data_IF_125090127699
#
_entry.id   IF_125090127699
#
_cell.length_a   1.000
_cell.length_b   1.000
_cell.length_c   1.000
_cell.angle_alpha   90.00
_cell.angle_beta   90.00
_cell.angle_gamma   90.00
#
_symmetry.space_group_name_H-M   'P 1'
#
loop_
_entity.id
_entity.type
_entity.pdbx_description
1 polymer ?
#
# COMPACT_ATOMS: atom_id res chain seq x y z
N UNK A 1 4.17 3.19 -9.31
CA UNK A 1 4.63 3.79 -7.75
C UNK A 1 5.57 2.73 -6.67
N UNK A 2 4.74 1.82 -6.12
CA UNK A 2 5.27 0.59 -5.18
C UNK A 2 6.77 0.47 -6.10
N UNK A 3 6.30 -0.04 -7.27
CA UNK A 3 7.58 -1.15 -8.12
C UNK A 3 8.69 0.55 -8.34
N UNK A 4 8.48 1.77 -8.78
CA UNK A 4 9.39 2.68 -8.98
C UNK A 4 10.29 2.63 -7.35
N UNK A 5 9.43 3.10 -6.66
CA UNK A 5 9.65 2.95 -5.15
C UNK A 5 11.04 1.96 -5.01
N UNK A 6 10.40 1.22 -5.18
CA UNK A 6 11.33 -0.51 -4.76
C UNK A 6 13.05 -0.94 -5.53
N UNK A 7 12.82 -0.23 -6.86
CA UNK A 7 13.74 0.04 -8.26
C UNK A 7 14.52 1.04 -7.56
N UNK A 8 14.40 2.13 -7.17
CA UNK A 8 14.91 2.91 -6.61
C UNK A 8 16.14 3.15 -5.42
N UNK A 9 15.66 2.29 -4.53
CA UNK A 9 15.87 1.98 -3.44
C UNK A 9 17.04 0.92 -3.51
N UNK A 10 16.46 -0.25 -4.46
CA UNK A 10 17.39 -1.50 -4.08
C UNK A 10 17.97 -1.84 -5.27
N UNK A 11 17.74 -1.00 -6.42
CA UNK A 11 18.64 -1.40 -7.95
C UNK A 11 19.87 -0.31 -7.88
N UNK A 12 21.01 -0.35 -7.27
CA UNK A 12 21.99 0.53 -7.14
C UNK A 12 22.82 0.48 -8.19
N UNK A 13 23.23 -0.25 -8.53
CA UNK A 13 24.61 -0.85 -10.08
C UNK A 13 23.18 -1.44 -11.33
N UNK A 14 22.57 -0.62 -12.01
CA UNK A 14 22.01 -1.42 -12.79
C UNK A 14 22.73 -2.40 -13.83
N UNK A 15 22.50 -3.71 -14.02
CA UNK A 15 23.16 -5.00 -14.67
C UNK A 15 22.10 -5.39 -15.61
N UNK A 16 22.36 -6.65 -16.45
CA UNK A 16 21.94 -7.61 -17.72
C UNK A 16 20.64 -8.08 -16.22
N UNK A 17 21.10 -8.63 -15.71
CA UNK A 17 20.46 -9.53 -14.68
C UNK A 17 20.32 -8.90 -12.64
N UNK A 18 19.32 -9.22 -12.20
CA UNK A 18 18.93 -9.16 -10.83
C UNK A 18 20.18 -9.51 -10.35
N UNK A 19 21.07 -9.18 -9.31
CA UNK A 19 21.95 -9.82 -8.53
C UNK A 19 20.98 -10.59 -7.66
N UNK A 20 21.38 -11.70 -6.44
CA UNK A 20 20.52 -12.15 -4.90
C UNK A 20 20.04 -11.20 -4.16
N UNK A 21 21.30 -10.25 -4.08
CA UNK A 21 20.45 -9.15 -3.06
C UNK A 21 19.76 -7.78 -3.11
N UNK A 22 19.75 -7.77 -5.01
CA UNK A 22 18.75 -7.18 -5.45
C UNK A 22 17.21 -7.42 -4.98
N UNK A 23 17.39 -9.04 -5.66
CA UNK A 23 15.77 -9.35 -5.70
C UNK A 23 15.43 -9.80 -4.55
N UNK A 24 16.58 -10.05 -3.24
CA UNK A 24 15.62 -10.20 -1.60
C UNK A 24 15.68 -8.99 -1.52
N UNK A 25 16.18 -7.68 -1.38
CA UNK A 25 15.75 -6.59 -1.40
C UNK A 25 14.17 -5.71 -1.78
N UNK A 26 13.81 -6.04 -3.39
CA UNK A 26 12.48 -5.99 -3.77
C UNK A 26 11.61 -6.70 -2.97
N UNK A 27 11.88 -8.30 -2.83
CA UNK A 27 11.08 -8.68 -2.07
C UNK A 27 10.25 -8.13 -0.47
N UNK A 28 11.52 -7.63 0.10
CA UNK A 28 11.14 -7.13 1.62
C UNK A 28 10.57 -5.58 1.03
N UNK A 29 11.18 -4.85 0.37
CA UNK A 29 10.75 -3.90 -0.08
C UNK A 29 9.42 -3.54 -0.13
N UNK A 30 8.85 -4.63 -1.08
CA UNK A 30 7.30 -4.80 -1.70
C UNK A 30 6.57 -5.28 -0.56
N UNK A 31 6.66 -6.30 0.11
CA UNK A 31 6.08 -6.64 1.81
C UNK A 31 5.47 -5.43 2.37
N UNK A 32 7.16 -5.01 2.69
CA UNK A 32 6.44 -3.51 3.62
C UNK A 32 5.79 -2.13 2.74
N UNK A 33 6.09 -2.01 1.46
CA UNK A 33 4.98 -1.24 0.86
C UNK A 33 3.64 -1.69 1.16
N UNK A 34 3.38 -2.65 1.31
CA UNK A 34 1.87 -2.68 1.08
C UNK A 34 1.43 -2.99 2.89
N UNK A 35 2.48 -3.32 3.92
CA UNK A 35 1.66 -3.10 4.93
C UNK A 35 1.53 -2.02 5.39
N UNK A 36 2.60 -0.83 4.98
CA UNK A 36 2.52 0.41 4.80
C UNK A 36 1.44 1.19 4.13
N UNK A 37 0.83 0.84 3.76
CA UNK A 37 -0.04 1.27 2.62
C UNK A 37 -1.05 0.78 3.12
N UNK A 38 -1.44 -0.08 3.50
CA UNK A 38 -2.99 -0.49 4.81
C UNK A 38 -2.75 0.00 5.98
N UNK A 39 -1.82 0.00 6.74
CA UNK A 39 -1.66 1.15 7.93
C UNK A 39 -1.99 2.77 7.62
N UNK A 40 -1.64 2.84 6.62
CA UNK A 40 -1.83 4.53 6.37
C UNK A 40 -3.32 4.82 5.78
N UNK A 41 -3.89 3.61 4.80
CA UNK A 41 -5.25 3.55 4.45
C UNK A 41 -6.31 3.11 5.80
N UNK A 42 -6.07 2.49 6.87
CA UNK A 42 -6.54 2.61 8.05
C UNK A 42 -6.63 3.77 8.76
N UNK A 43 -5.52 4.05 9.06
CA UNK A 43 -5.29 5.34 9.86
C UNK A 43 -6.73 6.66 8.96
N UNK A 44 -5.92 6.52 7.62
CA UNK A 44 -6.81 8.11 7.13
C UNK A 44 -8.35 7.21 7.40
N UNK A 45 -8.83 6.66 7.38
CA UNK A 45 -10.45 6.22 7.39
C UNK A 45 -10.89 6.06 8.89
N UNK A 46 -9.83 5.72 9.47
CA UNK A 46 -10.14 6.39 10.90
C UNK A 46 -10.23 7.73 11.24
N UNK A 47 -9.74 8.75 10.62
CA UNK A 47 -9.84 10.28 10.85
C UNK A 47 -11.11 10.61 10.23
N UNK A 48 -11.61 10.10 9.09
CA UNK A 48 -12.39 10.55 8.15
C UNK A 48 -13.84 10.37 9.08
N UNK A 49 -13.79 8.94 9.50
CA UNK A 49 -15.20 8.68 10.70
C UNK A 49 -15.49 9.54 11.69
N UNK A 50 -13.99 9.89 12.48
CA UNK A 50 -14.07 11.01 13.23
C UNK A 50 -14.09 12.18 12.99
N UNK A 51 -14.42 12.76 11.85
CA UNK A 51 -14.76 14.18 11.51
C UNK A 51 -16.11 13.71 11.36
N UNK A 52 -16.38 12.82 10.56
CA UNK A 52 -18.05 12.61 10.18
C UNK A 52 -18.71 12.09 11.37
N UNK A 53 -18.64 11.93 12.71
CA UNK A 53 -18.89 11.29 13.60
C UNK A 53 -19.91 12.39 14.33
N UNK A 54 -20.08 13.58 13.77
CA UNK A 54 -20.22 15.03 14.63
C UNK A 54 -21.58 15.01 13.88
N UNK A 55 -22.17 14.16 12.71
CA UNK A 55 -23.85 14.12 12.24
C UNK A 55 -23.86 13.13 12.60
N UNK A 56 -24.62 12.56 13.75
CA UNK A 56 -25.61 12.12 13.75
C UNK A 56 -26.71 11.24 12.30
N UNK A 57 -26.03 10.29 11.84
CA UNK A 57 -26.62 9.51 10.59
C UNK A 57 -25.97 8.26 10.24
N UNK A 58 -25.72 6.51 10.80
CA UNK A 58 -25.54 5.85 10.79
C UNK A 58 -26.25 5.46 9.28
N UNK A 59 -25.82 5.54 8.38
CA UNK A 59 -26.34 5.03 6.40
C UNK A 59 -25.36 5.13 5.90
N UNK A 60 -24.86 4.18 5.04
CA UNK A 60 -23.63 4.62 4.05
C UNK A 60 -22.53 5.13 4.22
N UNK A 61 -21.56 4.51 3.84
CA UNK A 61 -21.20 3.33 2.20
C UNK A 61 -20.59 2.46 2.67
N UNK A 62 -21.25 1.17 3.16
CA UNK A 62 -20.34 0.22 2.11
C UNK A 62 -20.65 -0.07 0.74
N UNK A 63 -19.46 0.39 0.15
CA UNK A 63 -18.94 -0.17 -1.21
C UNK A 63 -17.06 -0.33 -1.40
N UNK A 64 -16.81 -1.00 -0.68
CA UNK A 64 -15.91 -1.74 -1.60
C UNK A 64 -14.43 -0.55 -1.79
N UNK A 65 -13.55 -0.59 -0.85
CA UNK A 65 -12.15 -0.27 -1.60
C UNK A 65 -11.57 -1.74 -2.00
N UNK A 66 -12.20 -2.86 -1.97
CA UNK A 66 -11.61 -4.54 -2.01
C UNK A 66 -12.82 -5.19 -2.90
N UNK A 67 -13.91 -5.06 -3.94
CA UNK A 67 -14.89 -6.07 -4.88
C UNK A 67 -14.65 -5.29 -5.96
N UNK A 68 -13.44 -5.41 -6.45
CA UNK A 68 -12.85 -5.37 -7.88
C UNK A 68 -11.59 -5.57 -8.02
N UNK A 69 -11.65 -6.96 -8.00
CA UNK A 69 -10.38 -7.80 -8.70
C UNK A 69 -10.20 -9.07 -7.74
N UNK A 70 -11.39 -10.33 -7.52
CA UNK A 70 -10.88 -11.41 -7.84
C UNK A 70 -11.67 -12.10 -8.94
N UNK A 71 -11.67 -12.21 -9.82
CA UNK A 71 -11.65 -12.83 -10.76
C UNK A 71 -10.67 -12.82 -12.24
#
# INVERSE_FOLDING_TARGET
EASDKCLQKCITSPGTALTGGEKQCLQRCMERYIETWETVQRTLMQRLQSEMGSNSSSSMLGTDFNTTSFS
#
